data_IF_801642860115
#
_entry.id   IF_801642860115
#
_cell.length_a   1.000
_cell.length_b   1.000
_cell.length_c   1.000
_cell.angle_alpha   90.00
_cell.angle_beta   90.00
_cell.angle_gamma   90.00
#
_symmetry.space_group_name_H-M   'P 1'
#
loop_
_entity.id
_entity.type
_entity.pdbx_description
1 polymer ?
#
# COMPACT_ATOMS: atom_id res chain seq x y z
N UNK A 1 -10.98 23.58 26.13
CA UNK A 1 -9.82 23.40 25.18
C UNK A 1 -8.10 24.32 26.06
N UNK A 2 -7.25 23.48 25.88
CA UNK A 2 -6.23 24.53 26.64
C UNK A 2 -5.42 24.95 25.29
N UNK A 3 -5.51 26.56 25.38
CA UNK A 3 -5.18 27.26 24.22
C UNK A 3 -4.20 26.60 22.94
N UNK A 4 -3.49 26.87 22.07
CA UNK A 4 -2.87 26.73 21.09
C UNK A 4 -1.51 27.79 21.24
N UNK A 5 -1.98 28.90 21.68
CA UNK A 5 -0.87 29.52 22.66
C UNK A 5 -0.65 30.16 23.32
N UNK A 6 0.42 30.32 23.98
CA UNK A 6 0.45 30.72 25.71
C UNK A 6 0.65 32.07 25.93
N UNK A 7 0.47 32.91 27.11
CA UNK A 7 0.54 34.03 27.57
C UNK A 7 1.77 34.54 27.30
N UNK A 8 1.56 36.00 26.47
CA UNK A 8 2.84 36.75 26.98
C UNK A 8 3.95 36.80 28.16
N UNK A 9 3.00 37.00 28.80
CA UNK A 9 3.03 37.38 29.97
C UNK A 9 4.05 36.30 30.40
N UNK A 10 4.04 35.05 30.39
CA UNK A 10 4.26 33.78 31.11
C UNK A 10 5.62 32.96 30.15
N UNK A 11 6.39 34.30 29.35
CA UNK A 11 7.05 33.97 28.38
C UNK A 11 8.04 33.48 28.47
N UNK A 12 8.90 32.46 28.45
CA UNK A 12 9.67 32.25 28.74
C UNK A 12 10.46 32.53 27.93
N UNK A 13 12.45 33.21 28.24
CA UNK A 13 13.64 33.98 27.71
C UNK A 13 14.90 33.78 28.45
N UNK A 14 15.39 34.23 27.73
CA UNK A 14 17.15 33.61 27.95
C UNK A 14 17.48 33.93 29.58
N UNK A 15 17.03 35.18 29.81
CA UNK A 15 16.86 35.42 31.72
C UNK A 15 16.25 34.47 32.55
N UNK A 16 15.50 33.74 31.97
CA UNK A 16 14.23 32.36 33.10
C UNK A 16 14.92 31.51 33.90
N UNK A 17 15.26 32.08 34.49
CA UNK A 17 15.81 30.81 35.98
C UNK A 17 15.22 29.99 36.76
N UNK A 18 13.44 30.11 36.30
CA UNK A 18 12.72 28.86 36.98
C UNK A 18 11.28 29.27 35.99
N UNK A 19 11.31 27.67 36.18
CA UNK A 19 10.54 27.35 35.13
C UNK A 19 9.07 26.31 35.23
N UNK A 20 7.46 26.56 35.42
CA UNK A 20 6.59 26.12 35.74
C UNK A 20 6.15 25.46 34.18
N UNK A 21 5.96 23.72 34.19
CA UNK A 21 5.71 23.51 33.30
C UNK A 21 4.15 22.43 33.32
N UNK A 22 3.51 22.74 32.79
CA UNK A 22 2.07 22.43 32.33
C UNK A 22 2.25 21.26 31.07
N UNK A 23 1.47 20.43 30.89
CA UNK A 23 0.73 19.46 30.24
C UNK A 23 -0.28 18.85 30.10
N UNK A 24 -1.46 19.30 29.12
CA UNK A 24 -2.55 19.31 29.42
C UNK A 24 -2.73 18.07 27.91
N UNK A 25 -4.00 17.23 28.41
CA UNK A 25 -4.17 16.09 27.31
C UNK A 25 -5.35 15.10 27.57
N UNK A 26 -6.27 14.73 26.69
CA UNK A 26 -6.97 13.69 27.03
C UNK A 26 -6.98 12.48 27.34
N UNK A 27 -5.70 12.25 27.24
CA UNK A 27 -5.13 10.86 28.21
C UNK A 27 -3.81 10.88 28.74
N UNK A 28 -3.86 10.62 30.24
CA UNK A 28 -3.65 11.00 31.40
C UNK A 28 -2.31 10.35 30.92
N UNK A 29 -1.82 9.06 30.55
CA UNK A 29 -0.65 8.48 30.17
C UNK A 29 0.69 9.40 29.33
N UNK A 30 -0.34 9.87 27.66
CA UNK A 30 0.77 9.99 27.46
C UNK A 30 0.95 11.88 27.96
N UNK A 31 -0.08 12.23 28.90
CA UNK A 31 0.43 13.63 29.83
C UNK A 31 1.24 13.61 30.51
N UNK A 32 1.62 12.28 31.32
CA UNK A 32 2.27 12.29 32.07
C UNK A 32 3.80 11.50 31.43
N UNK A 33 4.16 11.05 30.59
CA UNK A 33 4.88 10.50 29.75
C UNK A 33 5.84 12.29 29.24
N UNK A 34 4.57 12.73 28.48
CA UNK A 34 5.10 14.02 27.72
C UNK A 34 6.14 14.90 28.83
N UNK A 35 5.47 15.53 30.24
CA UNK A 35 5.78 15.76 31.43
C UNK A 35 7.09 14.98 31.77
N UNK A 36 7.21 13.74 31.70
CA UNK A 36 8.58 12.91 32.41
C UNK A 36 9.68 13.11 31.47
N UNK A 37 9.22 13.23 30.14
CA UNK A 37 10.56 13.31 29.17
C UNK A 37 10.80 14.97 29.17
N UNK A 38 9.96 15.97 28.94
CA UNK A 38 10.32 17.44 29.48
C UNK A 38 11.61 17.56 30.69
N UNK A 39 10.63 17.29 31.51
CA UNK A 39 11.18 17.51 32.93
C UNK A 39 12.72 16.50 33.10
N UNK A 40 12.75 15.46 32.39
CA UNK A 40 14.28 14.57 33.27
C UNK A 40 15.14 15.15 31.97
N UNK A 41 14.65 15.27 30.80
CA UNK A 41 15.43 16.18 30.06
C UNK A 41 16.43 17.58 30.41
N UNK A 42 15.60 18.27 31.25
CA UNK A 42 16.35 19.56 31.65
C UNK A 42 16.84 19.47 33.17
N UNK A 43 16.60 18.09 33.54
CA UNK A 43 16.89 17.59 35.21
C UNK A 43 18.43 16.79 34.80
N UNK A 44 18.66 16.50 33.25
CA UNK A 44 19.86 16.25 32.70
C UNK A 44 21.34 17.45 32.50
N UNK A 45 20.44 18.64 32.25
CA UNK A 45 21.55 19.56 32.64
C UNK A 45 21.38 20.43 33.56
N UNK A 46 21.59 19.96 34.78
CA UNK A 46 21.81 20.51 36.24
C UNK A 46 20.55 21.15 36.73
N UNK A 47 19.66 20.85 36.32
CA UNK A 47 18.22 21.58 36.78
C UNK A 47 17.44 20.33 38.03
N UNK A 48 17.30 21.58 39.17
CA UNK A 48 16.58 20.68 39.91
C UNK A 48 14.85 20.77 39.39
N UNK A 49 14.44 19.41 39.87
CA UNK A 49 13.10 19.44 39.47
C UNK A 49 12.02 19.40 41.01
N UNK A 50 11.58 20.10 41.04
CA UNK A 50 10.56 20.43 42.39
C UNK A 50 8.60 19.47 41.43
N UNK A 51 8.10 19.07 42.89
CA UNK A 51 7.13 18.07 42.69
C UNK A 51 5.98 19.14 42.72
N UNK A 52 5.18 19.46 41.81
CA UNK A 52 3.72 19.82 42.06
C UNK A 52 2.85 19.08 42.58
N UNK A 53 1.81 19.67 43.43
CA UNK A 53 0.97 18.46 43.59
C UNK A 53 -0.18 19.43 43.00
N UNK A 54 -0.87 18.26 41.95
CA UNK A 54 -1.93 18.26 41.30
C UNK A 54 -3.23 17.72 41.78
N UNK A 55 -4.76 18.06 42.74
CA UNK A 55 -5.19 18.37 43.10
C UNK A 55 -6.85 18.08 42.00
N UNK A 56 -7.38 16.75 41.59
CA UNK A 56 -8.57 16.96 41.02
C UNK A 56 -9.54 16.54 41.51
N UNK A 57 -10.66 16.78 41.10
CA UNK A 57 -11.94 16.40 42.07
C UNK A 57 -12.16 14.69 43.06
N UNK A 58 -11.37 13.96 42.37
CA UNK A 58 -11.18 12.55 42.69
C UNK A 58 -9.89 12.12 43.09
N UNK A 59 -8.87 12.69 42.92
CA UNK A 59 -7.64 12.29 43.48
C UNK A 59 -6.23 13.65 43.86
N UNK A 60 -5.67 13.41 44.58
CA UNK A 60 -4.77 13.87 44.30
C UNK A 60 -3.20 13.05 44.50
N UNK A 61 -2.54 13.68 43.54
CA UNK A 61 -1.32 13.11 42.88
C UNK A 61 0.08 14.34 42.95
N UNK A 62 1.89 14.12 42.97
CA UNK A 62 2.62 14.83 43.22
C UNK A 62 2.84 14.32 41.56
N UNK A 63 3.06 14.96 40.89
CA UNK A 63 3.48 15.13 39.51
C UNK A 63 5.18 16.60 39.53
N UNK A 64 6.55 15.46 38.30
CA UNK A 64 6.32 14.07 37.88
C UNK A 64 6.48 12.87 38.76
N UNK A 65 5.45 11.81 38.06
CA UNK A 65 5.78 10.67 38.92
C UNK A 65 7.36 10.41 38.39
N UNK A 66 8.59 10.14 38.58
CA UNK A 66 9.72 9.74 37.82
C UNK A 66 9.95 8.40 38.09
N UNK A 67 9.25 7.56 39.14
CA UNK A 67 9.38 6.08 39.40
C UNK A 67 9.44 5.38 38.21
N UNK A 68 10.77 4.61 38.40
CA UNK A 68 11.36 3.46 37.01
C UNK A 68 10.62 2.49 37.57
N UNK A 69 10.09 1.89 36.09
CA UNK A 69 9.43 0.69 36.31
C UNK A 69 10.84 -0.54 36.35
N UNK A 70 10.23 -1.83 36.91
CA UNK A 70 11.02 -3.16 36.64
C UNK A 70 10.28 -3.81 35.58
N UNK A 71 11.13 -4.18 34.87
CA UNK A 71 10.85 -5.95 34.25
C UNK A 71 11.98 -6.42 34.05
N UNK A 72 12.10 -7.82 34.34
CA UNK A 72 12.22 -8.77 34.06
C UNK A 72 12.88 -9.87 32.77
N UNK A 73 13.81 -10.28 32.05
CA UNK A 73 13.45 -11.30 31.17
C UNK A 73 15.13 -12.15 31.09
N UNK A 74 14.72 -13.50 30.89
CA UNK A 74 15.82 -13.98 30.95
C UNK A 74 16.91 -13.76 29.72
N UNK A 75 18.42 -14.50 29.86
CA UNK A 75 19.29 -14.03 28.79
C UNK A 75 18.88 -15.11 27.54
N UNK A 76 18.44 -16.47 28.23
CA UNK A 76 18.22 -17.59 26.86
C UNK A 76 16.94 -16.88 26.11
N UNK A 77 16.23 -16.24 26.60
CA UNK A 77 15.35 -15.65 25.71
C UNK A 77 15.67 -14.55 24.75
N UNK A 78 16.54 -13.86 25.12
CA UNK A 78 17.58 -12.99 24.15
C UNK A 78 18.44 -13.53 23.24
N UNK A 79 19.45 -14.78 23.66
CA UNK A 79 19.65 -15.40 22.85
C UNK A 79 19.16 -16.45 21.78
N UNK A 80 18.28 -16.80 21.98
CA UNK A 80 17.36 -17.47 21.23
C UNK A 80 16.91 -16.56 20.23
N UNK A 81 15.98 -15.45 20.45
CA UNK A 81 15.70 -14.44 19.75
C UNK A 81 16.44 -13.89 18.70
N UNK A 82 17.62 -13.07 19.45
CA UNK A 82 18.73 -12.53 18.98
C UNK A 82 19.76 -13.56 18.03
N UNK A 83 19.89 -14.83 18.27
CA UNK A 83 20.67 -16.09 17.18
C UNK A 83 22.03 -16.22 17.51
N UNK A 84 22.20 -15.45 18.92
CA UNK A 84 23.62 -15.20 19.45
C UNK A 84 23.68 -15.70 20.69
N UNK A 85 24.69 -16.71 21.50
CA UNK A 85 24.98 -16.87 22.76
C UNK A 85 25.32 -15.35 23.25
N UNK A 86 24.52 -15.07 24.16
CA UNK A 86 24.78 -13.62 25.26
C UNK A 86 24.58 -14.66 26.34
N UNK A 87 25.58 -13.75 27.53
CA UNK A 87 26.15 -13.88 28.80
C UNK A 87 25.07 -12.78 29.43
N UNK A 88 24.39 -13.24 30.65
CA UNK A 88 23.80 -11.92 31.39
C UNK A 88 24.46 -10.86 31.40
N UNK A 89 26.15 -10.69 31.67
CA UNK A 89 26.72 -9.39 31.37
C UNK A 89 26.80 -8.46 30.19
N UNK A 90 26.98 -9.92 29.30
CA UNK A 90 26.90 -8.88 27.99
C UNK A 90 25.67 -8.27 27.59
N UNK A 91 24.39 -8.83 27.89
CA UNK A 91 23.28 -8.08 27.85
C UNK A 91 23.09 -7.34 29.06
N UNK A 92 23.90 -7.01 30.09
CA UNK A 92 23.04 -6.05 30.93
C UNK A 92 24.28 -5.15 30.72
N UNK A 93 25.38 -4.83 30.22
CA UNK A 93 26.51 -4.40 29.15
C UNK A 93 25.71 -3.41 28.19
N UNK A 94 25.17 -4.57 27.40
CA UNK A 94 24.24 -4.03 26.03
C UNK A 94 23.10 -2.85 26.79
N UNK A 95 22.20 -3.55 27.41
CA UNK A 95 21.37 -2.57 28.21
C UNK A 95 21.52 -1.43 28.74
N UNK A 96 22.96 -1.53 29.48
CA UNK A 96 23.23 -0.37 30.13
C UNK A 96 23.91 0.96 29.58
N UNK A 97 24.05 0.37 28.31
CA UNK A 97 24.78 1.51 26.85
C UNK A 97 23.12 2.23 25.59
N UNK A 98 22.45 1.34 26.59
CA UNK A 98 21.00 1.93 25.95
C UNK A 98 20.42 2.76 27.23
N UNK A 99 20.98 2.99 28.29
CA UNK A 99 20.54 4.08 28.95
C UNK A 99 19.42 2.95 30.46
N UNK A 100 19.47 1.63 30.58
CA UNK A 100 18.47 1.29 31.42
C UNK A 100 20.10 0.64 32.55
N UNK A 101 19.49 1.03 34.13
CA UNK A 101 19.94 0.13 35.28
C UNK A 101 19.88 -1.40 35.17
N UNK A 102 20.65 -2.37 35.54
CA UNK A 102 20.45 -3.85 35.27
C UNK A 102 21.13 -4.03 36.54
N UNK A 103 20.43 -5.05 36.63
CA UNK A 103 20.92 -5.66 37.82
C UNK A 103 21.15 -7.51 37.50
N UNK A 104 22.18 -8.23 37.31
CA UNK A 104 21.97 -9.94 36.71
C UNK A 104 22.26 -10.97 38.09
N UNK A 105 21.11 -11.82 37.78
CA UNK A 105 21.18 -13.19 38.94
C UNK A 105 21.27 -14.01 38.08
N UNK A 106 22.84 -14.95 38.23
CA UNK A 106 22.45 -16.03 36.99
C UNK A 106 22.10 -16.08 35.52
N UNK A 107 21.12 -16.29 35.23
CA UNK A 107 20.03 -16.30 33.86
C UNK A 107 19.14 -15.04 33.98
N UNK A 108 18.97 -14.39 34.78
CA UNK A 108 17.97 -13.39 34.82
C UNK A 108 18.39 -12.30 35.27
N UNK A 109 17.74 -11.11 34.96
CA UNK A 109 18.38 -10.09 34.47
C UNK A 109 17.05 -8.59 34.88
N UNK A 110 17.34 -8.14 35.75
CA UNK A 110 16.44 -7.34 36.29
C UNK A 110 16.69 -5.67 35.51
N UNK A 111 15.49 -5.20 34.78
CA UNK A 111 16.33 -3.84 34.27
C UNK A 111 14.93 -2.77 34.71
N UNK A 112 16.08 -1.85 35.28
CA UNK A 112 14.93 -0.80 36.22
C UNK A 112 14.48 0.27 34.17
N UNK A 113 13.35 0.47 34.02
CA UNK A 113 13.05 1.39 32.92
C UNK A 113 12.79 2.61 33.42
N UNK A 114 13.65 4.07 32.85
CA UNK A 114 13.39 4.58 33.09
C UNK A 114 11.97 5.73 32.76
N UNK A 115 11.54 6.71 33.59
CA UNK A 115 10.27 7.04 33.42
C UNK A 115 10.04 7.96 31.64
N UNK A 116 10.87 7.76 31.76
CA UNK A 116 10.71 8.53 29.91
C UNK A 116 11.01 7.59 29.00
N UNK A 117 11.22 6.29 29.21
CA UNK A 117 11.34 4.95 28.36
C UNK A 117 10.17 4.65 28.28
N UNK A 118 8.91 5.39 27.40
CA UNK A 118 7.32 4.88 27.34
C UNK A 118 7.60 4.31 26.15
N UNK A 119 8.11 3.80 25.29
CA UNK A 119 8.25 3.01 24.47
C UNK A 119 8.55 1.68 24.80
N UNK A 120 9.46 1.29 26.22
CA UNK A 120 9.65 -0.01 26.57
C UNK A 120 7.93 -0.99 27.40
N UNK A 121 7.50 -1.18 26.31
CA UNK A 121 5.99 -1.92 26.64
C UNK A 121 6.20 -3.25 26.73
N UNK A 122 6.92 -4.48 26.61
CA UNK A 122 7.43 -5.48 26.54
C UNK A 122 8.86 -5.72 26.83
N UNK A 123 9.13 -7.11 27.10
CA UNK A 123 10.65 -7.94 27.07
C UNK A 123 11.13 -7.73 26.02
N UNK A 124 10.63 -7.63 25.03
CA UNK A 124 10.88 -7.64 23.47
C UNK A 124 11.74 -6.54 22.74
N UNK A 125 11.53 -5.21 23.63
CA UNK A 125 11.75 -4.11 23.67
C UNK A 125 13.09 -3.93 24.18
N UNK A 126 13.48 -4.95 25.12
CA UNK A 126 14.92 -4.94 25.66
C UNK A 126 15.53 -5.76 24.89
N UNK A 127 14.57 -7.05 24.39
CA UNK A 127 16.08 -7.55 23.62
C UNK A 127 16.08 -6.55 22.38
N UNK A 128 15.22 -5.85 21.54
CA UNK A 128 15.61 -4.90 20.69
C UNK A 128 16.94 -4.14 21.25
N UNK A 129 16.81 -3.40 22.61
CA UNK A 129 17.75 -2.56 23.25
C UNK A 129 19.10 -3.48 23.38
N UNK A 130 18.82 -4.26 23.51
CA UNK A 130 19.87 -5.66 23.56
C UNK A 130 20.83 -5.45 22.25
N UNK A 131 20.13 -5.58 21.86
CA UNK A 131 20.44 -5.93 19.57
C UNK A 131 21.19 -4.84 19.55
N UNK A 132 20.77 -3.30 19.80
CA UNK A 132 21.05 -2.29 19.56
C UNK A 132 22.48 -1.83 20.23
N UNK A 133 22.61 -2.01 21.36
CA UNK A 133 23.71 -2.09 22.60
C UNK A 133 24.92 -2.84 22.54
N UNK A 134 24.59 -4.34 21.77
CA UNK A 134 25.18 -5.45 21.12
C UNK A 134 26.16 -4.78 19.44
N UNK A 135 25.32 -3.96 18.86
CA UNK A 135 25.70 -3.80 17.57
C UNK A 135 25.41 -4.70 16.47
N UNK A 136 24.34 -4.09 15.50
CA UNK A 136 23.63 -5.19 14.38
C UNK A 136 25.18 -5.70 13.73
N UNK A 137 26.02 -5.01 13.56
CA UNK A 137 27.26 -5.64 12.54
C UNK A 137 27.78 -6.82 13.14
N UNK A 138 27.32 -7.29 14.29
CA UNK A 138 28.34 -8.24 14.94
C UNK A 138 27.91 -9.48 14.70
N UNK A 139 25.93 -9.62 14.47
CA UNK A 139 25.73 -10.45 14.17
C UNK A 139 26.08 -11.78 12.83
N UNK A 140 26.00 -12.59 13.09
CA UNK A 140 26.70 -13.85 11.71
C UNK A 140 25.13 -13.41 10.60
N UNK A 141 25.62 -13.37 9.72
CA UNK A 141 24.33 -12.78 8.39
C UNK A 141 24.24 -14.86 8.35
N UNK A 142 22.98 -15.30 8.71
CA UNK A 142 22.56 -16.12 8.96
C UNK A 142 21.08 -17.13 7.88
N UNK A 143 21.19 -17.92 7.01
CA UNK A 143 19.59 -18.21 6.25
C UNK A 143 18.91 -18.91 7.10
N UNK A 144 17.61 -19.12 7.04
CA UNK A 144 16.29 -20.06 7.64
C UNK A 144 16.87 -21.45 7.26
N UNK A 145 17.07 -22.43 8.48
CA UNK A 145 17.31 -23.77 8.53
C UNK A 145 15.71 -24.47 7.13
N UNK A 146 15.50 -23.61 7.31
CA UNK A 146 13.31 -24.10 6.70
C UNK A 146 13.93 -24.26 5.07
N UNK A 147 14.25 -25.36 4.27
CA UNK A 147 13.91 -25.36 3.01
C UNK A 147 12.86 -25.68 2.42
N UNK A 148 11.87 -24.70 1.58
CA UNK A 148 11.01 -24.03 0.91
C UNK A 148 11.33 -24.64 -0.92
N UNK A 149 10.20 -25.35 -1.43
CA UNK A 149 10.10 -24.99 -2.87
C UNK A 149 9.34 -23.52 -3.01
N UNK A 150 9.96 -22.63 -3.65
CA UNK A 150 9.26 -21.70 -4.39
C UNK A 150 8.66 -21.93 -5.23
N UNK A 151 7.38 -21.80 -5.56
CA UNK A 151 6.32 -21.62 -6.77
C UNK A 151 5.61 -20.53 -6.99
N UNK A 152 5.08 -19.74 -8.31
CA UNK A 152 4.32 -18.90 -8.80
C UNK A 152 3.26 -19.00 -8.71
N UNK A 153 2.50 -17.88 -8.00
CA UNK A 153 0.90 -17.73 -8.39
C UNK A 153 0.38 -18.18 -9.49
N UNK A 154 -0.85 -19.30 -9.89
CA UNK A 154 -1.47 -19.48 -10.83
C UNK A 154 -1.52 -18.36 -11.51
N UNK A 155 -2.23 -17.39 -10.97
CA UNK A 155 -2.62 -15.95 -11.50
C UNK A 155 -0.98 -15.26 -12.64
N UNK A 156 -0.16 -15.61 -11.88
CA UNK A 156 1.17 -14.97 -12.76
C UNK A 156 1.77 -16.10 -14.02
N UNK A 157 1.09 -16.98 -13.70
CA UNK A 157 1.85 -18.34 -14.70
C UNK A 157 0.81 -17.73 -15.90
N UNK A 158 -0.41 -17.29 -15.91
CA UNK A 158 -1.68 -17.22 -16.54
C UNK A 158 -1.46 -15.92 -17.53
N UNK A 159 -1.00 -14.98 -16.85
CA UNK A 159 -0.70 -13.89 -16.92
C UNK A 159 0.33 -13.80 -17.95
N UNK A 160 1.69 -14.14 -17.57
CA UNK A 160 3.01 -14.34 -18.33
C UNK A 160 2.08 -15.09 -19.66
N UNK A 161 2.10 -16.14 -20.05
CA UNK A 161 1.30 -16.96 -20.76
C UNK A 161 0.26 -15.58 -22.00
N UNK A 162 -0.50 -15.39 -21.56
CA UNK A 162 -0.98 -14.27 -22.21
C UNK A 162 -0.25 -13.46 -22.79
N UNK A 163 0.83 -12.68 -22.06
CA UNK A 163 1.77 -11.57 -22.47
C UNK A 163 2.72 -11.91 -23.47
N UNK A 164 3.37 -13.31 -23.58
CA UNK A 164 3.88 -14.00 -24.73
C UNK A 164 2.90 -14.41 -25.48
N UNK A 165 1.75 -14.24 -25.57
CA UNK A 165 1.09 -14.64 -26.83
C UNK A 165 1.01 -13.15 -27.77
N UNK A 166 0.72 -12.08 -27.01
CA UNK A 166 0.20 -10.53 -27.53
C UNK A 166 1.75 -10.23 -28.07
N UNK A 167 2.61 -10.39 -27.28
CA UNK A 167 3.89 -10.19 -27.45
C UNK A 167 4.51 -10.59 -28.79
N UNK A 168 4.26 -11.95 -29.36
CA UNK A 168 4.16 -12.86 -30.38
C UNK A 168 3.32 -12.50 -31.44
N UNK A 169 2.29 -11.76 -31.22
CA UNK A 169 1.33 -11.28 -32.46
C UNK A 169 1.59 -9.80 -32.36
N UNK A 170 3.00 -9.28 -32.27
CA UNK A 170 2.94 -7.93 -32.23
C UNK A 170 2.76 -6.80 -31.70
N UNK A 171 1.98 -7.04 -30.80
CA UNK A 171 1.30 -6.13 -29.50
C UNK A 171 2.68 -5.36 -28.63
N UNK A 172 2.38 -4.15 -28.25
CA UNK A 172 2.81 -3.63 -26.96
C UNK A 172 2.01 -3.95 -25.90
N UNK A 173 3.02 -4.53 -24.66
CA UNK A 173 2.42 -4.25 -23.15
C UNK A 173 2.40 -2.73 -22.61
N UNK A 174 1.20 -2.38 -22.07
CA UNK A 174 1.18 -1.13 -21.34
C UNK A 174 0.52 -1.32 -19.83
N UNK A 175 0.77 -0.83 -19.01
CA UNK A 175 0.20 -0.57 -17.90
C UNK A 175 -0.69 0.32 -17.22
N UNK A 176 -1.72 1.15 -17.81
CA UNK A 176 -2.55 2.02 -17.51
C UNK A 176 -2.82 1.94 -15.74
N UNK A 177 -3.19 2.92 -15.16
CA UNK A 177 -3.65 3.05 -13.61
C UNK A 177 -5.03 2.42 -13.54
N UNK A 178 -4.83 1.55 -12.34
CA UNK A 178 -6.15 0.84 -12.04
C UNK A 178 -7.07 1.71 -11.49
N UNK A 179 -6.58 3.03 -11.43
CA UNK A 179 -7.82 4.01 -11.03
C UNK A 179 -8.65 4.70 -12.27
N UNK A 180 -9.51 5.28 -12.24
CA UNK A 180 -10.21 6.06 -13.53
C UNK A 180 -11.05 7.11 -12.68
N UNK A 181 -11.39 7.64 -13.43
CA UNK A 181 -13.36 8.46 -13.06
C UNK A 181 -14.33 7.91 -14.22
N UNK A 182 -15.25 7.97 -14.32
CA UNK A 182 -16.84 8.23 -14.75
C UNK A 182 -16.69 8.98 -16.15
N UNK A 183 -15.99 9.73 -16.21
CA UNK A 183 -16.16 10.78 -17.61
C UNK A 183 -15.28 10.09 -18.65
N UNK A 184 -14.08 8.95 -18.41
CA UNK A 184 -13.34 8.45 -19.06
C UNK A 184 -14.09 7.09 -19.46
N UNK A 185 -14.25 6.27 -18.00
CA UNK A 185 -14.91 4.76 -18.22
C UNK A 185 -16.23 4.86 -18.48
N UNK A 186 -17.24 5.73 -18.80
CA UNK A 186 -18.59 5.58 -18.77
C UNK A 186 -18.83 6.25 -20.17
N UNK A 187 -18.64 8.09 -19.97
CA UNK A 187 -18.85 8.80 -20.47
C UNK A 187 -18.22 8.66 -22.04
N UNK A 188 -17.29 8.54 -22.15
CA UNK A 188 -16.36 8.48 -23.19
C UNK A 188 -16.32 7.70 -23.89
N UNK A 189 -17.01 6.12 -23.30
CA UNK A 189 -17.04 5.04 -24.11
C UNK A 189 -18.62 4.94 -24.27
N UNK A 190 -19.68 6.32 -24.09
CA UNK A 190 -20.40 5.68 -24.74
C UNK A 190 -21.72 4.69 -23.32
N UNK A 191 -21.09 4.56 -22.14
CA UNK A 191 -21.50 3.50 -22.06
C UNK A 191 -22.40 4.19 -20.60
N UNK A 192 -23.21 3.37 -20.13
CA UNK A 192 -24.14 4.22 -19.09
C UNK A 192 -23.44 3.10 -17.31
N UNK A 193 -23.46 4.15 -16.70
CA UNK A 193 -22.67 3.39 -15.15
C UNK A 193 -23.79 2.06 -14.68
N UNK A 194 -22.63 1.43 -14.44
CA UNK A 194 -23.14 0.00 -13.63
C UNK A 194 -23.23 0.15 -11.90
N UNK A 195 -23.96 -0.37 -11.09
CA UNK A 195 -23.94 -0.86 -10.28
C UNK A 195 -22.85 -1.43 -9.33
N UNK A 196 -22.15 -2.20 -10.03
CA UNK A 196 -21.27 -3.10 -9.67
C UNK A 196 -19.46 -2.09 -9.56
N UNK A 197 -19.84 -0.89 -9.58
CA UNK A 197 -18.61 0.01 -9.93
C UNK A 197 -17.86 -0.14 -8.19
N UNK A 198 -16.67 0.24 -7.74
CA UNK A 198 -16.23 0.70 -6.64
C UNK A 198 -15.82 2.66 -6.49
N UNK A 199 -16.41 2.33 -5.86
CA UNK A 199 -15.72 4.44 -5.37
C UNK A 199 -15.12 4.43 -4.25
N UNK A 200 -13.76 5.60 -4.36
CA UNK A 200 -13.05 6.20 -3.81
C UNK A 200 -13.61 7.19 -3.03
N UNK A 201 -13.59 7.00 -1.59
CA UNK A 201 -14.58 7.83 -0.78
C UNK A 201 -14.27 9.19 -0.57
N UNK A 202 -12.62 9.43 -0.42
CA UNK A 202 -12.08 10.95 -0.49
C UNK A 202 -11.06 11.30 -1.78
N UNK A 203 -11.57 10.86 -2.85
CA UNK A 203 -10.25 10.91 -3.57
C UNK A 203 -9.18 12.33 -3.35
N UNK A 204 -8.39 12.11 -4.27
CA UNK A 204 -7.48 13.66 -4.11
C UNK A 204 -7.39 14.43 -5.30
N UNK A 205 -7.65 13.31 -6.80
CA UNK A 205 -7.62 13.56 -7.47
C UNK A 205 -9.29 13.61 -8.28
N UNK A 206 -9.20 14.14 -9.54
CA UNK A 206 -11.20 14.03 -10.22
C UNK A 206 -10.55 12.97 -11.02
N UNK A 207 -9.25 12.64 -11.30
CA UNK A 207 -9.02 11.78 -12.37
C UNK A 207 -9.29 10.35 -11.90
N UNK A 208 -9.18 10.07 -10.25
CA UNK A 208 -8.94 8.74 -9.69
C UNK A 208 -9.84 8.93 -8.61
N UNK A 209 -11.30 8.47 -9.41
CA UNK A 209 -12.97 8.78 -8.12
C UNK A 209 -13.09 7.40 -7.64
N UNK A 210 -12.74 6.22 -8.96
CA UNK A 210 -13.19 5.06 -9.04
C UNK A 210 -12.10 3.43 -9.43
N UNK A 211 -12.61 2.60 -9.51
CA UNK A 211 -11.75 1.77 -9.30
C UNK A 211 -12.41 1.23 -11.31
N UNK A 212 -11.70 0.86 -12.17
CA UNK A 212 -11.96 0.50 -13.25
C UNK A 212 -12.73 -1.27 -13.28
N UNK A 213 -13.47 -1.02 -13.82
CA UNK A 213 -14.64 -2.26 -14.59
C UNK A 213 -14.17 -2.93 -15.57
N UNK A 214 -13.26 -2.36 -16.57
CA UNK A 214 -12.73 -3.31 -18.05
C UNK A 214 -11.37 -2.32 -18.01
N UNK A 215 -10.87 -2.62 -19.11
CA UNK A 215 -9.60 -2.26 -19.47
C UNK A 215 -9.34 -1.23 -20.54
N UNK A 216 -9.95 -1.27 -21.75
CA UNK A 216 -10.45 -0.54 -22.58
C UNK A 216 -9.72 1.10 -22.70
N UNK A 217 -10.82 1.55 -21.86
CA UNK A 217 -10.84 2.81 -21.63
C UNK A 217 -9.16 3.23 -21.63
N UNK A 218 -8.73 2.58 -20.46
CA UNK A 218 -6.91 3.01 -20.39
C UNK A 218 -6.60 2.99 -21.20
N UNK A 219 -6.19 2.23 -22.67
CA UNK A 219 -5.72 1.69 -23.48
C UNK A 219 -6.00 2.95 -24.80
N UNK A 220 -7.66 3.50 -24.95
CA UNK A 220 -7.57 4.26 -25.34
C UNK A 220 -7.26 5.65 -24.95
N UNK A 221 -6.68 5.91 -24.00
CA UNK A 221 -6.49 6.91 -22.56
C UNK A 221 -4.53 6.75 -23.72
N UNK A 222 -4.25 5.61 -23.58
CA UNK A 222 -2.87 5.97 -24.21
C UNK A 222 -2.59 5.92 -25.34
N UNK A 223 -3.14 5.56 -26.41
CA UNK A 223 -3.34 5.74 -28.10
C UNK A 223 -3.63 7.72 -28.07
N UNK A 224 -5.09 7.85 -27.15
CA UNK A 224 -4.94 9.52 -27.61
C UNK A 224 -3.71 10.51 -26.52
N UNK A 225 -2.84 9.81 -25.71
CA UNK A 225 -1.48 10.48 -25.27
C UNK A 225 -0.68 10.14 -26.30
N UNK A 226 -0.65 9.21 -26.89
CA UNK A 226 -0.06 8.93 -28.14
C UNK A 226 -0.15 9.22 -29.65
N UNK A 227 -0.94 10.13 -29.80
CA UNK A 227 -1.73 10.46 -30.93
C UNK A 227 -0.79 10.82 -32.18
N UNK A 228 0.41 11.38 -31.81
CA UNK A 228 1.53 11.78 -32.36
C UNK A 228 2.61 10.54 -33.07
N UNK A 229 2.40 9.65 -32.51
CA UNK A 229 3.53 8.55 -33.04
C UNK A 229 2.52 8.47 -34.17
N UNK A 230 3.73 7.03 -35.17
CA UNK A 230 3.27 6.55 -36.30
C UNK A 230 2.19 5.59 -35.83
N UNK A 231 1.46 5.21 -36.83
CA UNK A 231 0.54 4.25 -36.89
C UNK A 231 1.05 2.96 -38.05
N UNK A 232 0.78 1.75 -37.71
CA UNK A 232 -0.06 1.61 -36.09
C UNK A 232 0.58 1.71 -35.44
N UNK A 233 -0.49 1.59 -34.91
CA UNK A 233 0.05 1.51 -32.96
C UNK A 233 -0.98 0.64 -32.54
N UNK A 234 -0.35 -1.04 -31.66
CA UNK A 234 -0.67 -2.39 -31.46
C UNK A 234 -0.62 -2.10 -29.62
N UNK A 235 -1.56 -2.07 -28.48
CA UNK A 235 -1.07 -1.98 -27.62
C UNK A 235 -2.38 -3.14 -27.04
N UNK A 236 -1.44 -3.54 -25.75
CA UNK A 236 -2.40 -4.56 -24.74
C UNK A 236 -2.01 -4.45 -23.39
N UNK A 237 -3.15 -4.69 -22.49
CA UNK A 237 -2.54 -5.03 -21.00
C UNK A 237 -3.53 -6.73 -20.79
N UNK A 238 -2.39 -6.67 -19.43
CA UNK A 238 -3.33 -8.29 -18.92
C UNK A 238 -3.48 -7.76 -17.48
N UNK A 239 -4.84 -7.26 -16.93
CA UNK A 239 -4.51 -6.74 -15.55
C UNK A 239 -6.01 -6.95 -15.14
N UNK A 240 -6.21 -6.46 -13.16
CA UNK A 240 -6.96 -6.45 -12.48
C UNK A 240 -8.12 -5.37 -13.25
N UNK A 241 -9.18 -6.38 -12.85
CA UNK A 241 -10.41 -5.05 -13.08
C UNK A 241 -11.15 -5.57 -11.92
N UNK A 242 -12.21 -4.65 -11.05
CA UNK A 242 -12.97 -4.55 -9.70
C UNK A 242 -14.28 -4.52 -9.66
N UNK A 243 -15.01 -5.66 -10.04
CA UNK A 243 -16.29 -5.68 -10.32
C UNK A 243 -16.97 -6.16 -8.96
N UNK A 244 -18.26 -5.56 -8.46
CA UNK A 244 -19.38 -6.50 -7.18
C UNK A 244 -17.65 -6.72 -6.23
N UNK A 245 -16.51 -5.78 -5.70
CA UNK A 245 -16.28 -5.96 -4.31
C UNK A 245 -14.93 -7.16 -5.24
N UNK A 246 -15.12 -7.48 -6.37
CA UNK A 246 -13.84 -8.68 -6.98
C UNK A 246 -13.15 -8.18 -8.00
N UNK A 247 -11.80 -8.31 -7.70
CA UNK A 247 -10.93 -8.57 -8.91
C UNK A 247 -11.36 -9.94 -10.05
N UNK A 248 -11.44 -9.25 -11.13
CA UNK A 248 -10.88 -10.38 -11.91
C UNK A 248 -9.99 -10.20 -13.42
N UNK A 249 -9.09 -11.06 -13.81
CA UNK A 249 -8.04 -11.18 -14.57
C UNK A 249 -8.59 -10.77 -15.90
N UNK A 250 -8.17 -9.37 -16.61
CA UNK A 250 -8.57 -9.51 -18.11
C UNK A 250 -7.36 -8.81 -18.66
N UNK A 251 -8.00 -9.61 -19.94
CA UNK A 251 -6.63 -9.32 -20.98
C UNK A 251 -7.50 -8.50 -22.07
N UNK A 252 -7.27 -7.19 -22.13
CA UNK A 252 -7.82 -6.01 -23.64
C UNK A 252 -6.44 -5.70 -24.43
N UNK A 253 -7.05 -5.33 -25.57
CA UNK A 253 -5.82 -4.84 -26.95
C UNK A 253 -6.81 -3.73 -27.40
N UNK A 254 -5.44 -2.82 -28.38
CA UNK A 254 -6.27 -2.15 -29.08
C UNK A 254 -5.47 -1.92 -30.20
N UNK A 255 -5.68 -1.88 -31.74
CA UNK A 255 -4.67 -1.76 -32.77
C UNK A 255 -5.43 -0.43 -33.58
N UNK A 256 -4.65 0.70 -33.53
CA UNK A 256 -5.08 2.50 -34.53
C UNK A 256 -4.68 1.60 -35.57
N UNK A 257 -5.57 2.12 -36.75
CA UNK A 257 -4.51 2.31 -38.03
C UNK A 257 -6.03 2.69 -39.08
N UNK A 258 -5.37 3.01 -40.49
CA UNK A 258 -6.78 3.60 -41.31
C UNK A 258 -7.48 2.11 -42.01
N UNK A 259 -6.85 0.94 -41.56
CA UNK A 259 -7.03 -0.49 -42.33
C UNK A 259 -7.79 -1.30 -41.60
N UNK A 260 -7.96 -0.95 -40.04
CA UNK A 260 -8.32 -1.26 -38.56
C UNK A 260 -9.96 -2.30 -39.10
N UNK A 261 -10.17 -3.43 -38.99
CA UNK A 261 -11.70 -3.93 -39.41
C UNK A 261 -11.83 -4.72 -38.50
N UNK A 262 -13.44 -5.50 -38.24
CA UNK A 262 -13.64 -6.10 -37.67
C UNK A 262 -13.40 -7.63 -38.21
N UNK A 263 -12.70 -8.16 -38.88
CA UNK A 263 -12.33 -9.65 -39.53
C UNK A 263 -10.36 -9.76 -38.72
N UNK A 264 -10.10 -8.36 -38.10
CA UNK A 264 -8.83 -8.07 -37.46
C UNK A 264 -8.74 -8.70 -36.59
N UNK A 265 -10.43 -8.13 -35.62
CA UNK A 265 -10.37 -8.37 -34.35
C UNK A 265 -10.80 -9.26 -34.00
N UNK A 266 -11.54 -10.29 -34.61
CA UNK A 266 -11.91 -11.70 -34.89
C UNK A 266 -10.37 -12.59 -35.27
N UNK A 267 -9.63 -11.92 -35.98
CA UNK A 267 -8.50 -13.02 -36.33
C UNK A 267 -7.94 -13.05 -34.71
N UNK A 268 -8.01 -12.19 -34.17
CA UNK A 268 -7.25 -11.94 -32.41
C UNK A 268 -7.66 -12.75 -31.88
N UNK A 269 -8.76 -12.60 -31.37
CA UNK A 269 -9.79 -13.41 -30.80
C UNK A 269 -9.22 -14.96 -31.16
N UNK A 270 -9.70 -15.40 -32.53
CA UNK A 270 -9.36 -16.90 -32.54
C UNK A 270 -7.56 -17.18 -32.63
N UNK A 271 -7.06 -16.31 -32.57
CA UNK A 271 -5.29 -16.75 -32.10
C UNK A 271 -4.94 -17.07 -30.88
N UNK A 272 -6.05 -16.03 -30.08
CA UNK A 272 -5.79 -16.01 -28.39
C UNK A 272 -6.76 -17.24 -27.89
N UNK A 273 -7.77 -17.97 -28.37
CA UNK A 273 -8.52 -18.80 -27.74
C UNK A 273 -7.60 -19.90 -28.45
N UNK A 274 -7.36 -20.29 -29.28
CA UNK A 274 -6.61 -21.10 -29.94
C UNK A 274 -5.10 -21.46 -28.94
N UNK A 275 -4.28 -20.41 -28.99
CA UNK A 275 -3.03 -20.67 -27.94
C UNK A 275 -3.77 -21.10 -26.57
N UNK A 276 -4.71 -20.63 -26.15
CA UNK A 276 -5.20 -20.69 -24.46
C UNK A 276 -6.08 -22.35 -24.64
N UNK A 277 -5.98 -22.80 -25.92
CA UNK A 277 -6.71 -24.38 -25.77
C UNK A 277 -8.34 -23.92 -25.54
N UNK A 278 -9.20 -23.15 -25.66
CA UNK A 278 -9.90 -22.77 -25.39
C UNK A 278 -10.52 -22.78 -27.05
N UNK A 279 -12.11 -23.37 -26.55
CA UNK A 279 -13.54 -23.68 -27.46
C UNK A 279 -13.75 -21.88 -27.38
N UNK A 280 -14.60 -21.39 -28.11
CA UNK A 280 -15.73 -20.55 -28.29
C UNK A 280 -16.31 -20.37 -29.41
N UNK A 281 -17.33 -19.68 -29.13
CA UNK A 281 -18.30 -18.83 -30.00
C UNK A 281 -18.81 -17.36 -29.69
N UNK A 282 -19.35 -16.94 -31.23
CA UNK A 282 -19.58 -15.08 -30.89
C UNK A 282 -21.03 -15.08 -30.90
N UNK A 283 -21.48 -14.20 -30.57
CA UNK A 283 -23.24 -13.50 -31.38
C UNK A 283 -22.82 -11.90 -31.20
N UNK A 284 -23.98 -11.66 -31.88
CA UNK A 284 -23.79 -10.27 -32.43
C UNK A 284 -24.39 -9.45 -30.69
N UNK A 285 -23.24 -8.14 -30.57
CA UNK A 285 -23.42 -7.46 -29.75
C UNK A 285 -23.91 -5.77 -29.71
N UNK A 286 -24.90 -5.60 -29.13
CA UNK A 286 -25.01 -3.89 -28.99
C UNK A 286 -24.32 -2.92 -28.10
N UNK A 287 -23.01 -3.53 -27.61
CA UNK A 287 -22.06 -2.58 -26.78
C UNK A 287 -22.76 -1.24 -27.66
N UNK A 288 -22.37 -0.08 -26.46
CA UNK A 288 -22.13 1.31 -27.13
C UNK A 288 -20.78 1.76 -27.20
N UNK A 289 -20.12 1.21 -27.15
CA UNK A 289 -18.41 1.46 -27.51
C UNK A 289 -18.36 1.10 -29.11
N UNK A 290 -18.95 0.10 -29.43
CA UNK A 290 -18.60 -0.10 -30.37
C UNK A 290 -19.45 0.42 -31.82
N UNK A 291 -19.18 -0.11 -32.79
CA UNK A 291 -20.05 0.08 -33.95
C UNK A 291 -21.07 -0.97 -34.03
N UNK A 292 -22.25 -0.54 -34.19
CA UNK A 292 -23.32 -1.69 -34.57
C UNK A 292 -23.29 -2.57 -35.58
N UNK A 293 -23.29 -3.47 -35.21
CA UNK A 293 -23.16 -4.85 -36.08
C UNK A 293 -21.34 -5.17 -36.87
N UNK A 294 -20.63 -3.99 -36.38
CA UNK A 294 -19.31 -4.59 -35.75
C UNK A 294 -18.65 -4.95 -35.25
N UNK A 295 -19.22 -6.22 -34.25
CA UNK A 295 -19.09 -5.95 -32.94
C UNK A 295 -19.72 -7.10 -32.70
N UNK A 296 -18.88 -8.06 -31.62
CA UNK A 296 -19.49 -9.61 -31.42
C UNK A 296 -19.49 -10.07 -29.89
N UNK A 297 -20.05 -10.12 -28.55
CA UNK A 297 -20.30 -11.00 -27.37
C UNK A 297 -19.19 -12.31 -27.71
N UNK A 298 -18.10 -12.26 -26.84
CA UNK A 298 -17.29 -14.01 -26.89
C UNK A 298 -18.20 -14.66 -26.20
N UNK A 299 -17.64 -16.00 -26.38
CA UNK A 299 -18.69 -17.03 -25.10
C UNK A 299 -17.75 -18.10 -25.17
N UNK A 300 -17.55 -18.28 -23.59
CA UNK A 300 -16.90 -19.63 -23.63
C UNK A 300 -17.82 -20.96 -22.79
N UNK A 301 -17.83 -21.76 -22.91
CA UNK A 301 -19.00 -22.77 -22.51
C UNK A 301 -19.95 -22.28 -22.10
N UNK A 302 -20.86 -21.35 -23.40
CA UNK A 302 -22.00 -20.53 -22.87
C UNK A 302 -22.23 -19.34 -21.94
N UNK A 303 -20.79 -19.22 -21.29
CA UNK A 303 -21.11 -17.74 -20.76
C UNK A 303 -19.92 -16.51 -21.65
N UNK A 304 -20.86 -15.73 -21.56
CA UNK A 304 -20.16 -14.57 -21.91
C UNK A 304 -18.76 -14.08 -21.41
N UNK A 305 -17.79 -13.87 -21.93
CA UNK A 305 -16.41 -13.99 -21.21
C UNK A 305 -15.45 -12.23 -21.72
N UNK A 306 -16.24 -11.86 -23.10
CA UNK A 306 -15.93 -11.08 -23.41
C UNK A 306 -16.16 -10.29 -24.97
N UNK A 307 -15.60 -9.30 -25.56
CA UNK A 307 -16.42 -8.37 -26.93
C UNK A 307 -14.96 -8.03 -27.88
N UNK A 308 -15.42 -8.30 -28.92
CA UNK A 308 -14.49 -7.74 -29.99
C UNK A 308 -15.23 -6.95 -31.18
N UNK A 309 -14.65 -6.08 -31.54
CA UNK A 309 -15.43 -5.18 -32.44
C UNK A 309 -14.27 -4.06 -33.12
N UNK A 310 -14.52 -3.33 -34.09
CA UNK A 310 -14.91 -1.85 -34.44
C UNK A 310 -15.10 -0.90 -33.27
N UNK A 311 -14.26 0.01 -32.65
CA UNK A 311 -14.64 1.16 -31.65
C UNK A 311 -15.31 2.54 -32.29
N UNK A 312 -16.68 2.44 -31.82
CA UNK A 312 -17.65 3.54 -32.46
C UNK A 312 -16.83 4.91 -32.76
N UNK A 313 -17.00 5.50 -34.13
CA UNK A 313 -17.05 7.08 -34.48
C UNK A 313 -16.56 8.23 -33.37
N UNK A 314 -17.96 8.01 -32.23
CA UNK A 314 -17.96 9.31 -31.23
C UNK A 314 -17.38 8.56 -30.39
N UNK A 315 -16.92 7.47 -30.02
CA UNK A 315 -15.82 6.94 -29.07
C UNK A 315 -14.55 7.61 -29.29
N UNK A 316 -13.74 7.26 -30.42
CA UNK A 316 -12.77 7.56 -31.12
C UNK A 316 -12.38 9.07 -31.01
N UNK A 317 -13.57 10.03 -30.75
CA UNK A 317 -13.53 11.32 -31.36
C UNK A 317 -13.77 11.92 -29.52
N UNK A 318 -14.41 11.17 -28.72
CA UNK A 318 -14.39 11.33 -27.25
C UNK A 318 -12.97 11.37 -27.17
N UNK A 319 -12.17 10.71 -27.36
CA UNK A 319 -10.94 10.43 -26.64
C UNK A 319 -9.82 11.38 -27.56
N UNK A 320 -10.03 12.17 -28.68
CA UNK A 320 -9.64 12.55 -29.84
C UNK A 320 -8.42 12.08 -30.66
N UNK A 321 -8.95 10.93 -31.33
CA UNK A 321 -8.69 10.02 -32.31
C UNK A 321 -9.37 10.45 -33.35
N UNK A 322 -8.36 9.84 -34.37
CA UNK A 322 -8.96 10.39 -35.63
C UNK A 322 -8.99 8.30 -36.94
N UNK A 323 -8.47 8.00 -36.34
CA UNK A 323 -8.15 6.71 -37.31
C UNK A 323 -9.11 5.83 -36.44
N UNK A 324 -9.85 4.48 -37.63
CA UNK A 324 -10.34 3.35 -36.89
C UNK A 324 -9.42 2.50 -35.83
N UNK A 325 -10.22 1.80 -35.04
CA UNK A 325 -9.66 0.93 -33.91
C UNK A 325 -10.39 -0.22 -33.58
N UNK A 326 -9.32 -1.42 -33.66
CA UNK A 326 -10.34 -2.85 -33.19
C UNK A 326 -10.17 -2.66 -32.04
N UNK A 327 -10.81 -3.55 -31.16
CA UNK A 327 -10.57 -3.48 -29.47
C UNK A 327 -10.95 -5.12 -29.57
N UNK A 328 -10.30 -6.00 -28.43
CA UNK A 328 -10.76 -6.77 -27.55
C UNK A 328 -10.69 -6.79 -26.18
N UNK A 329 -11.92 -7.48 -25.46
CA UNK A 329 -11.38 -7.15 -24.43
C UNK A 329 -12.02 -8.80 -23.78
N UNK A 330 -11.50 -9.38 -23.04
CA UNK A 330 -11.67 -10.73 -22.63
C UNK A 330 -11.13 -11.24 -20.97
N UNK A 331 -12.23 -11.52 -20.26
CA UNK A 331 -12.38 -11.85 -18.49
C UNK A 331 -11.55 -13.25 -19.02
N UNK A 332 -10.37 -13.57 -18.46
CA UNK A 332 -9.48 -14.79 -18.09
C UNK A 332 -10.54 -15.59 -16.95
N UNK A 333 -10.16 -16.62 -16.73
CA UNK A 333 -10.73 -17.59 -15.85
C UNK A 333 -9.99 -18.71 -15.63
#
# INVERSE_FOLDING_TARGET
FPPIINSELTRVTADTTGLFIEVTGLDSSCVNHALNIVVTALAERDTIVDGVTVNNETSTAVTPDLTCTRRTLQTGEAAKLLGIPLSGSDCAHALNRMGFNTTVNGDKITVEIPPYRSDILHTYDLIEDIAIGYGYKNFPAQLPGTATIGARHESSVVKDALSEIMIGLGYLEVMPFTLTNKMVHFNWMQKTPTDDVVYVENPISKDYTMLRTTLLQGLLKILAANKHHELPQKIFEVGDVVKNNKNALHLALVSIHPKANYTEAKSLVDAIMREQGQYYTVAESNDAAFISRRCADIYVQNKKVGITGEIHPQVIRNFGLENPIIAVEIEIR
#
